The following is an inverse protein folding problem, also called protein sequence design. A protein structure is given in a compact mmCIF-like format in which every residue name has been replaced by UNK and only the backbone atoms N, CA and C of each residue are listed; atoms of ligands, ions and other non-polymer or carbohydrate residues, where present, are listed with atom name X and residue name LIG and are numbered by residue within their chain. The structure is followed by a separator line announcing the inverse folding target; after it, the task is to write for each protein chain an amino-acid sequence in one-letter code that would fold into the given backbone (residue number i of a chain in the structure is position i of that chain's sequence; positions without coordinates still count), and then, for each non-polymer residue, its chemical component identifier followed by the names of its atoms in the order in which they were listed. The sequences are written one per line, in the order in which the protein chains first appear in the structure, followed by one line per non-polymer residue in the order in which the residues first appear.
data_IF_622656847456
#
_entry.id   IF_622656847456
#
_cell.length_a   1.000
_cell.length_b   1.000
_cell.length_c   1.000
_cell.angle_alpha   90.00
_cell.angle_beta   90.00
_cell.angle_gamma   90.00
#
_symmetry.space_group_name_H-M   'P 1'
#
loop_
_entity.id
_entity.type
_entity.pdbx_description
1 polymer ?
#
# COMPACT_ATOMS: atom_id res chain seq x y z
N UNK A 1 5.33 5.17 12.65
CA UNK A 1 4.98 4.48 11.85
C UNK A 1 6.16 3.74 11.49
N UNK A 2 5.48 2.09 11.32
CA UNK A 2 6.48 0.99 10.64
C UNK A 2 6.73 1.27 9.13
N UNK A 3 7.73 1.12 8.40
CA UNK A 3 7.88 1.73 7.27
C UNK A 3 7.38 0.25 6.03
N UNK A 4 6.81 0.09 5.50
CA UNK A 4 6.10 -0.81 4.57
C UNK A 4 7.37 -1.85 4.02
N UNK A 5 8.08 -1.32 3.36
CA UNK A 5 10.00 -2.24 3.23
C UNK A 5 10.38 -2.81 4.22
N UNK A 6 9.91 -2.79 5.63
CA UNK A 6 10.77 -2.93 6.66
C UNK A 6 10.30 -4.03 7.36
N UNK A 7 8.72 -4.57 6.52
CA UNK A 7 8.13 -5.47 7.53
C UNK A 7 8.63 -6.89 6.51
N UNK A 8 7.94 -8.21 6.53
CA UNK A 8 8.16 -9.58 6.83
C UNK A 8 7.62 -9.48 4.78
N UNK A 9 7.88 -9.79 3.82
CA UNK A 9 8.01 -9.83 2.64
C UNK A 9 6.33 -10.91 2.94
N UNK A 10 6.60 -11.45 3.58
CA UNK A 10 4.57 -12.42 3.67
C UNK A 10 3.35 -11.37 4.33
N UNK A 11 4.24 -10.37 5.16
CA UNK A 11 2.60 -9.58 5.67
C UNK A 11 2.86 -8.75 4.10
N UNK A 12 3.74 -8.18 3.54
CA UNK A 12 4.11 -7.20 2.52
C UNK A 12 2.54 -7.60 1.52
N UNK A 13 3.18 -8.80 1.73
CA UNK A 13 2.10 -9.64 -0.02
C UNK A 13 0.51 -10.05 0.53
N UNK A 14 0.21 -10.01 1.81
CA UNK A 14 -1.04 -10.15 2.62
C UNK A 14 -1.55 -8.72 2.93
N UNK A 15 -1.02 -7.57 3.16
CA UNK A 15 -1.55 -6.51 3.25
C UNK A 15 -1.94 -5.85 1.54
N UNK A 16 -0.95 -5.94 0.24
CA UNK A 16 -1.51 -5.85 -0.64
C UNK A 16 -2.82 -6.96 -0.97
N UNK A 17 -2.64 -7.73 -1.03
CA UNK A 17 -3.54 -8.74 -1.27
C UNK A 17 -5.24 -8.01 -0.80
N UNK A 18 -5.25 -7.74 0.66
CA UNK A 18 -6.20 -7.56 1.00
C UNK A 18 -6.56 -6.14 1.24
N UNK A 19 -5.54 -5.41 0.61
CA UNK A 19 -6.30 -3.60 -0.34
C UNK A 19 -6.47 -4.16 -1.40
N UNK A 20 -6.38 -5.04 -2.26
CA UNK A 20 -6.36 -5.33 -3.15
C UNK A 20 -8.18 -5.65 -3.46
N UNK A 21 -8.18 -6.64 -2.87
CA UNK A 21 -9.83 -7.07 -2.52
C UNK A 21 -10.88 -6.09 -1.75
N UNK A 22 -10.31 -4.78 -1.22
CA UNK A 22 -11.51 -4.22 -0.75
C UNK A 22 -11.36 -3.11 -1.55
N UNK A 23 -10.30 -3.01 -2.64
CA UNK A 23 -10.38 -1.78 -3.78
C UNK A 23 -10.56 -2.58 -5.13
N UNK A 24 -11.10 -3.79 -4.99
CA UNK A 24 -11.75 -4.36 -6.30
C UNK A 24 -13.18 -3.49 -7.02
N UNK A 25 -13.80 -3.43 -6.01
CA UNK A 25 -15.25 -2.16 -6.43
C UNK A 25 -14.97 -1.30 -6.63
N UNK A 26 -14.01 -0.41 -6.23
CA UNK A 26 -13.71 1.06 -6.72
C UNK A 26 -13.03 0.90 -7.62
N UNK A 27 -12.71 0.56 -8.57
CA UNK A 27 -11.58 0.57 -9.77
C UNK A 27 -12.36 1.48 -10.72
N UNK A 28 -12.43 2.64 -10.48
CA UNK A 28 -12.54 3.72 -12.23
C UNK A 28 -11.22 4.98 -11.48
N UNK A 29 -10.04 4.94 -12.35
CA UNK A 29 -9.83 6.26 -13.13
C UNK A 29 -8.84 7.26 -11.52
N UNK A 30 -8.11 6.75 -10.97
CA UNK A 30 -7.14 7.55 -9.83
C UNK A 30 -5.98 7.48 -10.05
N UNK A 31 -5.50 8.58 -10.20
CA UNK A 31 -3.75 8.84 -10.33
C UNK A 31 -2.65 7.98 -9.78
N UNK A 32 -1.73 7.67 -9.45
CA UNK A 32 -1.05 6.79 -8.56
C UNK A 32 -0.25 7.73 -7.38
N UNK A 33 -0.44 9.23 -7.10
CA UNK A 33 0.13 9.21 -5.88
C UNK A 33 -1.65 9.34 -5.05
N UNK A 34 -2.38 9.68 -5.56
CA UNK A 34 -3.77 9.08 -4.94
C UNK A 34 -4.06 7.64 -4.52
N UNK A 35 -3.83 6.53 -5.24
CA UNK A 35 -3.70 5.25 -4.78
C UNK A 35 -2.73 5.17 -3.48
N UNK A 36 -1.31 6.03 -3.58
CA UNK A 36 -0.79 5.97 -2.54
C UNK A 36 -1.09 6.78 -0.93
N UNK A 37 -1.64 7.70 -1.50
CA UNK A 37 -2.61 8.22 -0.28
C UNK A 37 -3.23 7.79 0.32
N UNK A 38 -4.25 6.73 -0.53
CA UNK A 38 -5.47 6.23 -0.18
C UNK A 38 -4.91 4.93 0.61
N UNK A 39 -4.02 4.13 0.26
CA UNK A 39 -2.92 2.93 0.62
C UNK A 39 -3.02 3.53 1.94
N UNK A 40 -1.69 4.88 2.19
CA UNK A 40 -1.76 5.27 3.14
C UNK A 40 -2.66 5.30 4.63
N UNK A 41 -3.74 5.97 4.03
CA UNK A 41 -4.76 6.25 4.92
C UNK A 41 -5.37 4.64 5.84
N UNK A 42 -5.22 3.56 4.65
CA UNK A 42 -5.78 2.52 5.17
C UNK A 42 -4.98 1.84 5.80
N UNK A 43 -3.33 1.83 5.66
CA UNK A 43 -1.95 1.27 6.41
C UNK A 43 -2.10 2.23 7.55
N UNK A 44 -2.65 3.38 7.73
CA UNK A 44 -1.99 4.42 9.26
C UNK A 44 -2.87 3.61 10.95
N UNK A 45 -4.25 2.76 10.27
CA UNK A 45 -4.44 2.30 11.48
C UNK A 45 -3.92 0.83 11.96
N UNK A 46 -3.05 0.57 11.17
CA UNK A 46 -2.14 -0.46 11.26
C UNK A 46 -1.00 -0.08 11.82
N UNK A 47 -1.32 1.02 11.74
CA UNK A 47 0.90 1.64 12.25
C UNK A 47 1.99 1.47 10.89
N UNK A 48 1.47 1.16 9.83
CA UNK A 48 2.18 1.04 9.02
C UNK A 48 2.44 2.30 7.74
N UNK A 49 3.32 3.04 7.16
CA UNK A 49 3.49 4.02 6.17
C UNK A 49 4.17 3.53 4.97
N UNK A 50 3.67 3.48 3.85
CA UNK A 50 3.96 3.38 2.48
C UNK A 50 4.20 4.73 1.66
N UNK A 51 5.26 5.13 0.93
CA UNK A 51 6.03 5.94 0.33
C UNK A 51 6.24 5.45 -0.99
N UNK A 52 6.42 6.47 -1.50
CA UNK A 52 6.61 6.51 -3.45
C UNK A 52 8.33 5.63 -3.28
N UNK A 53 9.02 5.81 -2.16
CA UNK A 53 10.00 5.00 -2.42
C UNK A 53 10.15 3.64 -1.84
N UNK A 54 9.07 3.72 -1.22
CA UNK A 54 8.49 2.13 -0.86
C UNK A 54 7.96 1.01 -2.21
N UNK A 55 8.35 1.76 -3.37
CA UNK A 55 7.59 1.21 -4.44
C UNK A 55 8.79 0.45 -5.13
N UNK A 56 9.23 -0.73 -5.66
CA UNK A 56 9.59 -1.42 -5.99
C UNK A 56 10.86 -0.25 -7.50
N UNK A 57 12.06 -0.05 -7.05
CA UNK A 57 12.19 0.74 -7.70
C UNK A 57 12.98 -0.35 -9.13
N UNK A 58 12.62 -0.37 -10.30
CA UNK A 58 12.64 -1.05 -11.63
C UNK A 58 14.52 -0.48 -11.58
N UNK A 59 15.35 -1.91 -11.85
CA UNK A 59 16.39 -1.65 -11.81
C UNK A 59 16.59 -2.05 -13.31
#
# INVERSE_FOLDING_TARGET
MTPFKTLPPEVQAQLRDTYAKEMEPQAKTCSLDEKIARFNAWLAPQGVSFDLDDLPRRK
#
